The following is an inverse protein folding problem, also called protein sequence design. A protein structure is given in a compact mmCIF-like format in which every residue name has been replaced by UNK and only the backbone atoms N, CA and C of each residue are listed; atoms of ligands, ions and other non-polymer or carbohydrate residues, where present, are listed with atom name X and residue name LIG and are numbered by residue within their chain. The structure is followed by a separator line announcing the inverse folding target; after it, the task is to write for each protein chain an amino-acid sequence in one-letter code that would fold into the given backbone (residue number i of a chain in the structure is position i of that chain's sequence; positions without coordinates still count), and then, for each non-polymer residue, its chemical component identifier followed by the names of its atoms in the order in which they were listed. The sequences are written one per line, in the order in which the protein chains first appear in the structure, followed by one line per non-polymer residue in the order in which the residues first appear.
data_IF_918026121559
#
_entry.id   IF_918026121559
#
_cell.length_a   1.000
_cell.length_b   1.000
_cell.length_c   1.000
_cell.angle_alpha   90.00
_cell.angle_beta   90.00
_cell.angle_gamma   90.00
#
_symmetry.space_group_name_H-M   'P 1'
#
loop_
_entity.id
_entity.type
_entity.pdbx_description
1 polymer ?
#
# COMPACT_ATOMS: atom_id res chain seq x y z
N UNK A 1 25.48 -24.83 -11.11
CA UNK A 1 24.14 -25.04 -10.52
C UNK A 1 23.86 -23.76 -10.39
N UNK A 2 23.36 -22.94 -11.10
CA UNK A 2 23.17 -21.48 -10.44
C UNK A 2 21.97 -21.60 -9.32
N UNK A 3 22.36 -20.97 -8.38
CA UNK A 3 20.89 -21.55 -7.16
C UNK A 3 19.89 -20.56 -7.63
N UNK A 4 18.75 -20.69 -7.92
CA UNK A 4 17.55 -19.60 -7.92
C UNK A 4 17.68 -19.04 -6.78
N UNK A 5 17.49 -17.74 -7.40
CA UNK A 5 17.68 -16.67 -6.15
C UNK A 5 16.26 -16.49 -5.72
N UNK A 6 16.36 -17.05 -4.15
CA UNK A 6 14.94 -16.93 -3.86
C UNK A 6 14.18 -15.61 -3.31
N UNK A 7 15.43 -14.38 -3.60
CA UNK A 7 14.56 -13.51 -3.92
C UNK A 7 14.00 -12.68 -4.69
N UNK A 8 14.29 -13.61 -5.68
CA UNK A 8 13.67 -12.63 -7.36
C UNK A 8 12.30 -12.73 -7.85
N UNK A 9 11.57 -13.60 -6.86
CA UNK A 9 10.77 -14.44 -7.22
C UNK A 9 9.53 -14.52 -6.25
N UNK A 10 8.01 -14.97 -6.43
CA UNK A 10 7.03 -14.34 -5.14
C UNK A 10 7.06 -15.49 -3.99
N UNK A 11 6.73 -15.31 -3.01
CA UNK A 11 6.91 -16.32 -1.55
C UNK A 11 5.29 -16.38 -1.18
N UNK A 12 5.16 -17.38 -0.37
CA UNK A 12 4.01 -17.77 0.03
C UNK A 12 3.36 -16.97 1.29
N UNK A 13 2.85 -16.11 1.44
CA UNK A 13 2.38 -15.94 3.08
C UNK A 13 1.36 -16.05 3.62
N UNK A 14 0.52 -17.33 2.86
CA UNK A 14 -0.30 -17.64 4.02
C UNK A 14 -1.58 -17.54 2.68
N UNK A 15 -2.62 -18.11 3.02
CA UNK A 15 -4.17 -18.23 2.47
C UNK A 15 -4.13 -18.13 1.14
N UNK A 16 -3.33 -18.91 0.06
CA UNK A 16 -3.10 -19.15 -1.32
C UNK A 16 -2.71 -17.78 -2.02
N UNK A 17 -2.15 -16.98 -0.91
CA UNK A 17 -1.63 -15.69 -1.64
C UNK A 17 -0.18 -15.49 -1.37
N UNK A 18 0.48 -14.81 -2.55
CA UNK A 18 2.03 -14.55 -2.32
C UNK A 18 2.26 -13.10 -2.05
N UNK A 19 3.69 -13.33 -1.54
CA UNK A 19 4.15 -11.70 -1.83
C UNK A 19 4.84 -11.65 -3.39
N UNK A 20 4.65 -10.30 -3.64
CA UNK A 20 5.09 -10.46 -4.96
C UNK A 20 6.41 -9.80 -5.43
N UNK A 21 7.49 -10.99 -6.18
CA UNK A 21 8.54 -10.89 -6.68
C UNK A 21 9.20 -9.08 -6.22
N UNK A 22 9.87 -8.62 -5.99
CA UNK A 22 10.61 -7.38 -5.78
C UNK A 22 10.60 -6.91 -7.32
N UNK A 23 10.55 -7.54 -8.22
CA UNK A 23 10.79 -6.83 -9.67
C UNK A 23 9.23 -6.20 -9.88
N UNK A 24 8.55 -6.95 -9.40
CA UNK A 24 6.97 -6.48 -9.06
C UNK A 24 6.48 -4.87 -8.43
N UNK A 25 7.12 -4.85 -7.68
CA UNK A 25 6.84 -4.21 -6.26
C UNK A 25 8.02 -2.98 -6.81
N UNK A 26 9.00 -3.07 -7.42
CA UNK A 26 9.89 -1.66 -7.86
C UNK A 26 8.92 -0.91 -9.27
N UNK A 27 8.60 -1.98 -10.04
CA UNK A 27 7.70 -1.50 -11.19
C UNK A 27 6.17 -1.03 -10.77
N UNK A 28 5.35 -1.10 -9.71
CA UNK A 28 4.37 -0.82 -8.86
C UNK A 28 4.98 0.60 -8.11
N UNK A 29 6.17 0.99 -7.87
CA UNK A 29 6.68 2.33 -7.30
C UNK A 29 7.06 3.12 -7.90
N UNK A 30 8.04 2.58 -9.01
CA UNK A 30 8.52 3.71 -10.14
C UNK A 30 7.23 4.14 -10.90
N UNK A 31 6.03 3.53 -11.06
CA UNK A 31 4.47 3.84 -11.40
C UNK A 31 4.06 5.10 -10.44
N UNK A 32 4.01 4.66 -9.16
CA UNK A 32 3.49 5.57 -8.08
C UNK A 32 4.55 6.84 -8.10
N UNK A 33 5.80 6.71 -8.65
CA UNK A 33 6.44 7.92 -8.10
C UNK A 33 6.37 8.47 -8.76
N UNK A 34 6.24 8.88 -10.39
CA UNK A 34 5.75 9.58 -11.29
C UNK A 34 4.45 10.15 -10.81
N UNK A 35 3.18 9.70 -10.53
CA UNK A 35 2.05 10.19 -9.97
C UNK A 35 2.03 11.01 -8.99
N UNK A 36 3.16 10.78 -7.75
CA UNK A 36 2.95 11.15 -6.63
C UNK A 36 3.90 12.57 -7.29
N UNK A 37 4.96 12.82 -8.14
CA UNK A 37 5.59 13.80 -8.21
C UNK A 37 4.53 14.99 -9.18
N UNK A 38 3.83 14.44 -10.19
CA UNK A 38 3.35 14.93 -10.91
C UNK A 38 2.34 15.56 -10.01
N UNK A 39 1.31 14.81 -8.86
CA UNK A 39 0.68 16.22 -7.94
C UNK A 39 0.69 16.42 -6.73
N UNK A 40 2.69 16.46 -6.15
CA UNK A 40 3.15 17.59 -5.74
C UNK A 40 3.29 18.74 -6.16
N UNK A 41 3.56 18.58 -7.62
CA UNK A 41 3.98 20.18 -8.51
C UNK A 41 2.30 20.54 -8.80
N UNK A 42 1.60 19.41 -8.44
CA UNK A 42 0.01 20.33 -8.77
C UNK A 42 -0.47 21.11 -7.65
N UNK A 43 -0.29 20.83 -6.62
CA UNK A 43 -0.43 20.88 -5.59
C UNK A 43 0.06 22.06 -4.76
N UNK A 44 0.36 22.97 -5.65
CA UNK A 44 1.18 24.42 -5.11
C UNK A 44 0.74 24.68 -4.06
N UNK A 45 -0.30 24.91 -3.74
CA UNK A 45 -0.70 25.48 -1.77
C UNK A 45 -0.79 24.40 -0.50
N UNK A 46 0.17 23.45 -1.08
CA UNK A 46 0.06 21.84 -0.24
C UNK A 46 -0.84 21.82 0.71
N UNK A 47 -2.21 22.25 0.51
CA UNK A 47 -3.21 22.15 1.09
C UNK A 47 -4.53 20.74 1.62
N UNK A 48 -4.21 20.57 0.08
CA UNK A 48 -4.83 18.86 0.25
C UNK A 48 -3.93 17.93 0.30
N UNK A 49 -4.15 16.73 0.98
CA UNK A 49 -3.50 15.93 1.91
C UNK A 49 -3.22 14.65 0.52
N UNK A 50 -2.15 13.95 0.28
CA UNK A 50 -1.86 13.06 -0.58
C UNK A 50 -2.71 11.72 0.15
N UNK A 51 -3.49 10.98 -0.67
CA UNK A 51 -4.47 9.78 -0.13
C UNK A 51 -4.44 8.68 -1.44
N UNK A 52 -3.33 7.42 -0.48
CA UNK A 52 -3.19 6.14 -1.56
C UNK A 52 -3.94 5.15 -1.06
N UNK A 53 -4.40 4.26 -2.33
CA UNK A 53 -5.19 3.12 -1.72
C UNK A 53 -4.33 2.31 -2.46
N UNK A 54 -4.09 0.84 -1.55
CA UNK A 54 -3.06 -0.05 -1.68
C UNK A 54 -4.29 -1.36 -1.53
N UNK A 55 -5.01 -1.71 -2.91
CA UNK A 55 -5.88 -3.02 -3.17
C UNK A 55 -5.19 -4.37 -3.03
N UNK A 56 -5.63 -4.93 -2.11
CA UNK A 56 -4.87 -6.21 -1.81
C UNK A 56 -3.38 -6.16 -1.49
N UNK A 57 -3.94 -5.98 0.03
CA UNK A 57 -2.54 -4.93 0.11
C UNK A 57 -1.49 -6.14 1.16
N UNK A 58 -2.33 -7.81 1.15
CA UNK A 58 -1.75 -9.02 1.41
C UNK A 58 -0.66 -8.74 2.49
N UNK A 59 0.70 -8.62 2.10
CA UNK A 59 1.89 -8.65 3.52
C UNK A 59 2.03 -7.09 3.83
N UNK A 60 1.60 -6.04 3.45
CA UNK A 60 1.17 -4.68 3.78
C UNK A 60 2.86 -3.83 3.23
N UNK A 61 3.42 -4.82 2.62
CA UNK A 61 4.90 -4.59 1.96
C UNK A 61 4.81 -2.99 1.17
N UNK A 62 3.88 -3.15 0.11
CA UNK A 62 3.68 -2.35 -0.86
C UNK A 62 2.90 -0.75 -0.21
N UNK A 63 1.90 -1.26 0.57
CA UNK A 63 1.12 -0.48 1.48
C UNK A 63 2.47 0.40 2.32
N UNK A 64 3.47 -0.23 2.95
CA UNK A 64 4.88 0.81 3.55
C UNK A 64 5.73 1.50 2.71
N UNK A 65 6.03 0.55 1.74
CA UNK A 65 6.78 1.52 1.06
C UNK A 65 5.94 3.02 0.26
N UNK A 66 4.96 2.65 -0.22
CA UNK A 66 3.87 4.03 -0.83
C UNK A 66 3.62 4.86 0.64
N UNK A 67 3.58 4.84 1.59
CA UNK A 67 3.91 5.53 2.55
C UNK A 67 5.18 6.12 3.02
N UNK A 68 6.12 5.27 2.55
CA UNK A 68 7.36 6.27 2.92
C UNK A 68 7.64 7.01 1.39
N UNK A 69 7.37 6.79 0.34
CA UNK A 69 7.26 7.76 -0.92
C UNK A 69 6.28 8.83 -0.42
N UNK A 70 4.71 8.91 -0.18
CA UNK A 70 4.03 9.74 0.17
C UNK A 70 4.72 10.56 1.15
N UNK A 71 5.20 10.29 2.53
CA UNK A 71 6.30 11.12 3.23
C UNK A 71 7.69 11.73 2.82
N UNK A 72 8.16 11.46 1.79
CA UNK A 72 8.86 12.09 1.28
C UNK A 72 8.54 13.38 0.39
N UNK A 73 7.16 13.54 0.00
CA UNK A 73 6.81 14.20 -0.78
C UNK A 73 6.04 15.40 -0.68
N UNK A 74 4.98 15.04 0.62
CA UNK A 74 4.39 15.89 0.86
C UNK A 74 3.84 15.81 2.35
N UNK A 75 3.53 16.67 3.29
CA UNK A 75 3.62 17.14 4.47
C UNK A 75 2.42 16.10 5.29
N UNK A 76 1.44 16.47 4.83
CA UNK A 76 -0.10 15.66 4.81
C UNK A 76 -0.15 14.51 4.33
N UNK A 77 -0.39 13.26 4.03
CA UNK A 77 -0.46 12.01 3.44
C UNK A 77 -1.60 10.96 4.35
N UNK A 78 -2.30 10.37 3.46
CA UNK A 78 -2.80 8.71 4.39
C UNK A 78 -2.34 7.48 3.32
N UNK A 79 -1.83 6.64 4.05
CA UNK A 79 -1.41 5.10 2.83
C UNK A 79 -2.72 4.28 3.78
N UNK A 80 -4.00 3.80 2.97
CA UNK A 80 -4.63 2.56 3.58
C UNK A 80 -4.56 1.34 2.32
N UNK A 81 -3.73 0.31 3.09
CA UNK A 81 -3.89 -0.88 2.57
C UNK A 81 -5.35 -1.49 2.89
N UNK A 82 -5.96 -2.14 1.35
CA UNK A 82 -6.89 -2.98 1.80
C UNK A 82 -6.66 -4.24 1.76
N UNK A 83 -7.54 -5.32 2.96
CA UNK A 83 -7.40 -6.80 2.41
C UNK A 83 -8.69 -7.66 2.83
N UNK A 84 -8.72 -8.53 2.26
CA UNK A 84 -10.33 -9.39 2.30
C UNK A 84 -9.89 -10.41 3.37
N UNK A 85 -8.66 -10.84 3.38
CA UNK A 85 -8.05 -12.17 4.12
C UNK A 85 -7.93 -11.76 5.06
N UNK A 86 -8.78 -12.26 6.82
CA UNK A 86 -8.82 -11.36 8.24
C UNK A 86 -7.02 -12.08 8.66
N UNK A 87 -6.78 -13.57 7.90
CA UNK A 87 -5.25 -14.00 8.19
C UNK A 87 -4.13 -13.05 8.08
N UNK A 88 -4.09 -12.42 6.73
CA UNK A 88 -3.39 -11.52 5.98
C UNK A 88 -3.57 -10.20 6.65
N UNK A 89 -4.75 -9.70 6.84
CA UNK A 89 -4.78 -8.08 8.23
C UNK A 89 -4.12 -8.26 8.68
N UNK A 90 -3.94 -9.57 9.77
CA UNK A 90 -3.33 -9.44 10.98
C UNK A 90 -1.90 -9.16 11.41
N UNK A 91 -0.90 -10.02 9.72
CA UNK A 91 -0.35 -9.37 9.51
C UNK A 91 0.29 -8.60 8.83
N UNK A 92 -0.27 -7.88 7.99
CA UNK A 92 0.25 -6.47 7.41
C UNK A 92 -0.13 -5.64 7.88
N UNK A 93 -1.54 -5.58 9.15
CA UNK A 93 -1.24 -5.03 10.24
C UNK A 93 0.60 -4.91 11.42
N UNK A 94 0.76 -5.96 11.68
CA UNK A 94 2.19 -6.12 12.52
C UNK A 94 3.15 -5.58 11.33
N UNK A 95 3.56 -6.09 10.51
CA UNK A 95 4.74 -5.47 9.34
C UNK A 95 4.40 -4.10 9.04
N UNK A 96 3.32 -3.05 8.86
CA UNK A 96 3.31 -1.58 8.63
C UNK A 96 3.57 -1.01 9.90
N UNK A 97 2.98 -1.79 11.38
CA UNK A 97 3.35 -1.10 13.00
C UNK A 97 5.13 -1.29 12.77
N UNK A 98 5.28 -2.66 12.64
CA UNK A 98 6.76 -2.70 12.90
C UNK A 98 7.98 -1.78 12.27
N UNK A 99 7.23 -1.84 10.66
CA UNK A 99 8.27 -0.56 10.05
C UNK A 99 8.27 1.01 10.26
N UNK A 100 7.20 1.59 11.51
CA UNK A 100 7.29 2.95 12.24
C UNK A 100 6.50 4.13 11.35
N UNK A 101 5.49 3.42 10.51
CA UNK A 101 5.21 4.40 9.50
C UNK A 101 3.92 4.99 10.05
N UNK A 102 4.28 5.49 10.89
CA UNK A 102 2.67 6.59 11.79
C UNK A 102 1.80 6.80 10.73
N UNK A 103 1.29 7.01 9.60
CA UNK A 103 0.63 7.20 8.20
C UNK A 103 -0.11 6.20 7.80
N UNK A 104 0.72 4.94 7.95
CA UNK A 104 0.13 3.89 6.61
C UNK A 104 -1.02 2.88 8.07
N UNK A 105 -1.70 2.62 7.23
CA UNK A 105 -2.93 1.85 8.28
C UNK A 105 -3.13 0.81 7.15
N UNK A 106 -3.85 -0.32 8.05
CA UNK A 106 -4.31 -1.30 7.15
C UNK A 106 -5.66 -1.89 7.50
N UNK A 107 -6.46 -1.64 6.64
CA UNK A 107 -8.38 -1.55 6.88
C UNK A 107 -8.11 -2.70 6.50
N UNK A 108 -9.58 -3.10 6.83
CA UNK A 108 -10.30 -4.35 6.69
C UNK A 108 -11.01 -4.44 5.76
N UNK A 109 -11.26 -4.82 3.96
CA UNK A 109 -11.98 -4.65 3.49
C UNK A 109 -13.23 -5.98 3.58
N UNK A 110 -14.24 -5.32 4.11
CA UNK A 110 -15.68 -5.55 3.91
C UNK A 110 -16.96 -5.04 2.91
N UNK A 111 -16.51 -6.21 1.82
CA UNK A 111 -17.41 -6.00 0.75
C UNK A 111 -17.00 -6.01 -0.69
N UNK A 112 -17.52 -6.48 -1.79
CA UNK A 112 -17.23 -6.37 -3.01
C UNK A 112 -16.65 -5.03 -3.33
N UNK A 113 -14.98 -5.59 -3.85
CA UNK A 113 -14.30 -4.60 -4.30
C UNK A 113 -14.83 -4.02 -5.71
N UNK A 114 -15.36 -4.63 -6.56
CA UNK A 114 -15.98 -4.25 -7.90
C UNK A 114 -17.21 -3.08 -7.91
N UNK A 115 -17.86 -3.42 -6.19
CA UNK A 115 -19.13 -2.48 -6.19
C UNK A 115 -18.48 -0.69 -5.97
N UNK A 116 -16.92 -0.77 -5.11
CA UNK A 116 -16.83 0.05 -5.17
C UNK A 116 -17.32 0.82 -3.17
N UNK A 117 -18.10 -0.38 -2.45
CA UNK A 117 -18.65 0.04 -1.31
C UNK A 117 -17.55 0.61 -0.06
N UNK A 118 -16.44 -0.25 -0.17
CA UNK A 118 -14.85 0.56 0.64
C UNK A 118 -15.14 2.27 0.58
N UNK A 119 -15.22 2.37 -0.87
CA UNK A 119 -14.39 4.30 -1.05
C UNK A 119 -15.70 5.14 -0.39
N UNK A 120 -16.73 4.75 0.01
CA UNK A 120 -17.85 5.15 1.00
C UNK A 120 -17.44 5.87 2.69
N UNK A 121 -16.77 4.52 3.11
CA UNK A 121 -16.27 4.11 4.79
C UNK A 121 -14.89 5.64 4.53
N UNK A 122 -13.93 5.15 3.45
CA UNK A 122 -12.74 5.74 3.67
C UNK A 122 -12.56 7.04 2.93
N UNK A 123 -13.37 8.04 2.31
CA UNK A 123 -13.47 9.10 1.35
C UNK A 123 -14.72 9.94 2.35
N UNK A 124 -15.35 9.33 3.19
CA UNK A 124 -16.07 10.04 4.51
C UNK A 124 -15.06 10.86 5.17
N UNK A 125 -15.71 12.35 5.14
CA UNK A 125 -15.17 13.05 5.95
C UNK A 125 -14.76 12.90 7.58
N UNK A 126 -13.48 12.60 7.97
CA UNK A 126 -14.03 12.84 9.43
C UNK A 126 -14.70 13.43 10.38
#
# INVERSE_FOLDING_TARGET
RVRACSLCRPVPIGCGAVISAPSAHARSLDLATEFVSELATRNTSREAPLRIFDVGSGSGYLTACLALLAHSSFERYSVVGLESEIALIDAARAAVRAAALRLASISALNGDLARGEWARRLLAPA
#
